data_IF_926858099251
#
_entry.id   IF_926858099251
#
_cell.length_a   1.000
_cell.length_b   1.000
_cell.length_c   1.000
_cell.angle_alpha   90.00
_cell.angle_beta   90.00
_cell.angle_gamma   90.00
#
_symmetry.space_group_name_H-M   'P 1'
#
loop_
_entity.id
_entity.type
_entity.pdbx_description
1 polymer ?
#
# COMPACT_ATOMS: atom_id res chain seq x y z
N UNK A 1 -43.77 -49.75 43.09
CA UNK A 1 -43.05 -49.76 41.58
C UNK A 1 -42.99 -48.10 40.72
N UNK A 2 -41.68 -47.53 41.66
CA UNK A 2 -40.21 -47.70 41.38
C UNK A 2 -39.78 -48.33 39.99
N UNK A 3 -38.70 -47.55 39.58
CA UNK A 3 -37.67 -47.83 38.39
C UNK A 3 -38.62 -47.19 36.75
N UNK A 4 -37.53 -46.37 36.71
CA UNK A 4 -36.35 -46.37 36.60
C UNK A 4 -35.86 -44.57 35.92
N UNK A 5 -34.71 -44.06 36.26
CA UNK A 5 -33.68 -43.33 36.25
C UNK A 5 -33.10 -43.23 34.52
N UNK A 6 -33.47 -42.08 33.54
CA UNK A 6 -33.01 -42.02 32.37
C UNK A 6 -32.75 -40.94 32.36
N UNK A 7 -31.41 -40.13 32.51
CA UNK A 7 -30.85 -38.60 32.32
C UNK A 7 -30.92 -38.71 31.07
N UNK A 8 -31.53 -38.00 29.81
CA UNK A 8 -31.18 -37.55 28.58
C UNK A 8 -30.29 -36.12 28.60
N UNK A 9 -29.24 -36.74 28.93
CA UNK A 9 -27.94 -36.08 28.95
C UNK A 9 -28.29 -34.72 27.53
N UNK A 10 -27.88 -33.81 28.31
CA UNK A 10 -27.33 -32.31 27.19
C UNK A 10 -26.10 -32.67 26.56
N UNK A 11 -26.03 -33.02 25.12
CA UNK A 11 -25.02 -32.75 24.35
C UNK A 11 -24.77 -31.89 23.98
N UNK A 12 -24.05 -30.95 24.70
CA UNK A 12 -23.47 -29.83 23.98
C UNK A 12 -22.70 -30.27 22.69
N UNK A 13 -23.23 -30.34 21.82
CA UNK A 13 -22.18 -30.64 20.58
C UNK A 13 -21.24 -29.37 20.65
N UNK A 14 -20.07 -29.43 20.82
CA UNK A 14 -19.63 -27.86 19.90
C UNK A 14 -19.02 -28.55 18.79
N UNK A 15 -19.31 -27.82 17.78
CA UNK A 15 -18.95 -27.40 16.76
C UNK A 15 -17.93 -26.76 16.64
N UNK A 16 -16.78 -26.97 17.04
CA UNK A 16 -15.37 -26.51 16.25
C UNK A 16 -15.66 -26.27 15.17
N UNK A 17 -16.12 -25.03 14.66
CA UNK A 17 -15.86 -24.12 13.33
C UNK A 17 -15.01 -23.74 13.42
N UNK A 18 -13.88 -24.85 11.98
CA UNK A 18 -12.65 -24.59 11.63
C UNK A 18 -13.54 -23.47 10.68
N UNK A 19 -13.43 -22.44 11.30
CA UNK A 19 -13.70 -21.10 10.44
C UNK A 19 -12.24 -20.87 9.33
N UNK A 20 -12.71 -20.80 8.08
CA UNK A 20 -11.05 -20.65 7.62
C UNK A 20 -10.46 -18.95 8.16
N UNK A 21 -9.26 -19.83 8.96
CA UNK A 21 -8.64 -18.60 9.16
C UNK A 21 -8.77 -17.86 8.06
N UNK A 22 -8.75 -16.56 8.02
CA UNK A 22 -8.48 -15.70 6.94
C UNK A 22 -7.28 -15.49 7.18
N UNK A 23 -6.58 -15.58 6.44
CA UNK A 23 -5.03 -15.34 6.45
C UNK A 23 -5.78 -14.15 5.59
N UNK A 24 -6.03 -12.96 6.24
CA UNK A 24 -5.96 -11.96 5.41
C UNK A 24 -4.36 -11.63 5.84
N UNK A 25 -4.30 -11.88 4.49
CA UNK A 25 -2.63 -11.75 3.92
C UNK A 25 -2.26 -10.45 4.62
N UNK A 26 -1.28 -10.29 5.63
CA UNK A 26 -1.06 -9.11 6.12
C UNK A 26 -0.34 -8.51 4.94
N UNK A 27 -0.89 -7.31 4.28
CA UNK A 27 -0.82 -6.72 2.92
C UNK A 27 0.23 -5.70 3.64
N UNK A 28 1.80 -6.01 3.61
CA UNK A 28 2.25 -5.34 3.42
C UNK A 28 2.00 -3.83 2.74
N UNK A 29 2.02 -2.04 3.81
CA UNK A 29 1.73 -1.43 2.90
C UNK A 29 3.13 -0.99 2.00
N UNK A 30 2.25 -1.07 0.75
CA UNK A 30 3.42 -0.74 -0.04
C UNK A 30 4.74 0.53 0.06
N UNK A 31 5.54 0.93 0.63
CA UNK A 31 6.74 1.63 0.98
C UNK A 31 7.41 2.31 -0.45
N UNK A 32 6.94 3.00 -1.80
CA UNK A 32 7.50 3.35 -2.51
C UNK A 32 8.71 4.19 -2.19
N UNK A 33 9.03 5.10 -1.10
CA UNK A 33 10.01 6.15 -0.69
C UNK A 33 10.49 5.76 0.69
N UNK A 34 11.70 5.65 0.80
CA UNK A 34 12.47 5.52 2.28
C UNK A 34 13.93 6.44 2.56
N UNK A 35 13.99 6.55 3.61
CA UNK A 35 15.10 7.41 3.96
C UNK A 35 15.19 9.03 3.39
N UNK A 36 15.77 9.75 3.01
CA UNK A 36 15.78 11.31 2.71
C UNK A 36 14.83 11.35 1.39
N UNK A 37 14.70 10.54 0.51
CA UNK A 37 13.48 10.59 -0.34
C UNK A 37 12.23 9.63 0.36
N UNK A 38 12.02 10.20 1.14
CA UNK A 38 10.86 9.31 1.85
C UNK A 38 9.02 10.01 1.12
N UNK A 39 8.92 10.87 0.22
CA UNK A 39 8.00 11.82 0.04
C UNK A 39 7.51 11.15 -1.55
N UNK A 40 6.91 10.13 -1.80
CA UNK A 40 5.81 9.79 -2.66
C UNK A 40 5.42 11.09 -3.47
N UNK A 41 5.98 11.38 -4.76
CA UNK A 41 4.92 12.66 -5.90
C UNK A 41 5.04 12.25 -6.85
N UNK A 42 4.09 12.59 -7.70
CA UNK A 42 4.20 12.54 -9.20
C UNK A 42 4.71 14.07 -9.92
N UNK A 43 5.97 14.10 -10.58
CA UNK A 43 6.46 14.89 -10.98
C UNK A 43 6.95 15.14 -12.59
N UNK A 44 7.02 16.43 -13.29
CA UNK A 44 7.39 16.40 -14.68
C UNK A 44 9.42 16.02 -14.58
N UNK A 45 9.69 15.72 -15.60
CA UNK A 45 11.28 15.60 -15.65
C UNK A 45 11.49 16.55 -16.43
N UNK A 46 12.52 17.19 -16.37
CA UNK A 46 12.64 18.23 -17.26
C UNK A 46 13.63 17.77 -18.06
N UNK A 47 13.95 18.52 -19.57
CA UNK A 47 14.45 18.31 -20.81
C UNK A 47 15.71 17.19 -20.81
N UNK A 48 16.34 17.98 -19.38
CA UNK A 48 17.61 17.11 -19.18
C UNK A 48 17.71 15.56 -18.33
N UNK A 49 16.73 15.28 -17.96
CA UNK A 49 16.19 14.17 -16.89
C UNK A 49 17.06 14.58 -15.50
N UNK A 50 17.62 15.70 -15.11
CA UNK A 50 18.22 16.12 -14.08
C UNK A 50 17.54 16.43 -12.80
N UNK A 51 16.43 17.49 -13.14
CA UNK A 51 15.33 17.85 -12.38
C UNK A 51 14.04 17.64 -12.78
N UNK A 52 13.64 17.22 -11.35
CA UNK A 52 11.90 17.02 -11.61
C UNK A 52 11.24 18.63 -10.95
N UNK A 53 10.74 19.01 -11.78
CA UNK A 53 10.14 20.21 -11.81
C UNK A 53 8.27 19.70 -11.69
N UNK A 54 7.47 20.49 -11.55
CA UNK A 54 5.69 20.59 -11.10
C UNK A 54 5.97 18.95 -10.30
N UNK A 55 6.06 19.23 -9.18
CA UNK A 55 5.93 17.61 -8.67
C UNK A 55 4.42 18.11 -7.19
N UNK A 56 3.84 16.95 -7.37
CA UNK A 56 2.43 17.33 -6.83
C UNK A 56 2.29 15.89 -6.41
N UNK A 57 1.54 16.08 -5.17
CA UNK A 57 0.94 14.67 -4.44
C UNK A 57 0.27 13.92 -5.40
N UNK A 58 0.73 12.60 -5.62
CA UNK A 58 -0.31 11.44 -6.47
C UNK A 58 -1.71 11.71 -5.61
N UNK A 59 -2.72 11.57 -6.55
CA UNK A 59 -3.83 12.01 -6.68
C UNK A 59 -4.95 10.83 -5.61
N UNK A 60 -3.95 9.55 -5.60
CA UNK A 60 -5.05 8.35 -4.99
C UNK A 60 -3.23 7.67 -4.15
N UNK A 61 -3.02 7.38 -2.76
CA UNK A 61 -2.16 6.47 -2.63
C UNK A 61 -1.75 5.13 -3.50
N UNK A 62 -0.77 5.18 -3.78
CA UNK A 62 0.10 4.28 -4.48
C UNK A 62 -0.15 2.18 -4.06
N UNK A 63 -1.05 1.60 -4.09
CA UNK A 63 -0.99 0.23 -3.52
C UNK A 63 0.41 -0.52 -4.04
N UNK A 64 0.75 -0.53 -5.26
CA UNK A 64 2.32 -1.48 -5.69
C UNK A 64 2.95 -0.17 -6.55
N UNK A 65 4.36 -0.87 -6.78
CA UNK A 65 5.03 -0.18 -7.76
C UNK A 65 4.05 0.53 -9.58
N UNK A 66 3.70 -0.81 -9.83
CA UNK A 66 2.91 -0.67 -10.97
C UNK A 66 1.50 0.05 -11.11
N UNK A 67 0.86 0.50 -10.22
CA UNK A 67 -0.06 1.48 -9.96
C UNK A 67 0.27 2.77 -9.76
N UNK A 68 1.67 2.50 -8.70
CA UNK A 68 2.49 4.24 -8.63
C UNK A 68 2.59 4.94 -9.83
N UNK A 69 3.23 4.22 -10.69
CA UNK A 69 3.55 5.15 -12.14
C UNK A 69 2.05 4.54 -13.15
N UNK A 70 1.34 3.88 -13.16
CA UNK A 70 -0.03 4.14 -13.69
C UNK A 70 -0.86 5.56 -13.21
N UNK A 71 -0.98 5.49 -11.92
CA UNK A 71 -1.52 7.01 -11.37
C UNK A 71 -0.74 8.35 -11.90
N UNK A 72 0.46 8.23 -12.18
CA UNK A 72 1.32 9.40 -12.27
C UNK A 72 1.31 9.87 -13.74
N UNK A 73 1.29 8.37 -14.24
CA UNK A 73 1.19 8.67 -15.60
C UNK A 73 -0.15 9.04 -16.47
N UNK A 74 -1.54 9.02 -15.92
CA UNK A 74 -2.72 9.28 -15.76
C UNK A 74 -2.56 10.49 -15.98
N UNK A 75 -1.93 11.57 -14.85
CA UNK A 75 -1.94 12.73 -15.27
C UNK A 75 -0.51 13.74 -16.22
N UNK A 76 -0.14 12.81 -16.72
CA UNK A 76 0.97 12.96 -17.72
C UNK A 76 2.34 13.27 -17.01
N UNK A 77 2.91 13.09 -15.48
CA UNK A 77 3.71 12.54 -15.24
C UNK A 77 4.28 11.12 -14.63
N UNK A 78 5.69 11.36 -14.17
CA UNK A 78 6.41 9.99 -13.56
C UNK A 78 5.93 9.92 -12.24
N UNK A 79 6.39 8.78 -11.72
CA UNK A 79 5.96 8.59 -10.46
C UNK A 79 7.87 8.65 -9.63
N UNK A 80 7.96 9.23 -8.47
CA UNK A 80 9.17 9.69 -8.15
C UNK A 80 8.70 9.96 -6.87
N UNK A 81 10.30 9.61 -6.06
CA UNK A 81 10.33 9.72 -4.60
C UNK A 81 11.45 11.21 -4.66
N UNK A 82 10.86 12.08 -3.97
CA UNK A 82 11.47 12.86 -3.81
C UNK A 82 11.80 13.35 -1.85
N UNK A 83 13.09 14.43 -2.01
CA UNK A 83 13.19 14.72 -0.60
C UNK A 83 12.32 16.20 -0.67
N UNK A 84 11.28 16.41 -0.10
CA UNK A 84 10.49 18.01 -0.21
C UNK A 84 11.57 18.63 0.69
N UNK A 85 12.26 19.69 0.17
CA UNK A 85 12.24 20.84 1.35
C UNK A 85 11.67 21.84 1.25
N UNK A 86 11.75 22.78 2.32
CA UNK A 86 10.21 23.21 2.97
C UNK A 86 9.28 23.90 1.55
N UNK A 87 9.79 24.41 0.57
CA UNK A 87 9.48 25.18 -0.52
C UNK A 87 9.80 24.59 -1.83
N UNK A 88 9.46 23.77 -2.59
CA UNK A 88 8.60 24.13 -3.97
C UNK A 88 9.83 24.44 -5.11
N UNK A 89 11.38 24.84 -4.76
CA UNK A 89 12.65 24.47 -5.86
C UNK A 89 13.19 23.46 -6.17
N UNK A 90 13.31 22.90 -6.92
CA UNK A 90 14.15 21.74 -7.76
C UNK A 90 14.13 20.40 -6.93
N UNK A 91 13.44 19.63 -7.25
CA UNK A 91 13.13 18.62 -6.40
C UNK A 91 14.40 17.41 -6.75
N UNK A 92 15.22 17.08 -5.63
CA UNK A 92 16.15 16.29 -5.88
C UNK A 92 14.84 14.80 -5.78
N UNK A 93 14.82 14.07 -6.80
CA UNK A 93 13.78 12.70 -6.79
C UNK A 93 14.87 11.41 -7.37
N UNK A 94 14.28 10.41 -6.90
CA UNK A 94 14.66 9.13 -7.62
C UNK A 94 13.83 8.90 -8.22
N UNK A 95 13.79 7.52 -8.92
CA UNK A 95 12.85 6.17 -8.95
C UNK A 95 12.49 5.59 -7.87
N UNK A 96 11.15 5.03 -7.71
CA UNK A 96 10.59 4.70 -6.43
C UNK A 96 10.78 3.24 -6.75
N UNK A 97 10.50 2.04 -5.70
CA UNK A 97 11.04 0.82 -5.30
C UNK A 97 10.36 0.11 -6.46
N UNK A 98 10.80 -0.78 -7.34
CA UNK A 98 9.57 -1.35 -8.34
C UNK A 98 9.22 -0.49 -8.71
N UNK A 99 9.63 0.54 -9.40
CA UNK A 99 9.02 1.05 -10.95
C UNK A 99 10.15 1.33 -11.80
N UNK A 100 10.00 1.02 -13.00
CA UNK A 100 10.67 0.85 -13.79
C UNK A 100 10.15 1.70 -15.05
N UNK A 101 11.23 2.74 -15.21
CA UNK A 101 10.71 4.45 -16.01
C UNK A 101 11.19 3.84 -17.63
#
# INVERSE_FOLDING_TARGET
MQFTLTAITALCATLAAALPAQVEDRQVPYAPCSGLYGTSQCCATDVLGVADLDCGNPPTPPANATDFSAVCSAIGQRARCCVLPVLGQDLLCQTPTGVVD
#
